data_IF_677060104299
#
_entry.id   IF_677060104299
#
_cell.length_a   1.000
_cell.length_b   1.000
_cell.length_c   1.000
_cell.angle_alpha   90.00
_cell.angle_beta   90.00
_cell.angle_gamma   90.00
#
_symmetry.space_group_name_H-M   'P 1'
#
loop_
_entity.id
_entity.type
_entity.pdbx_description
1 polymer ?
#
# COMPACT_ATOMS: atom_id res chain seq x y z
N UNK A 1 -37.42 -19.98 41.26
CA UNK A 1 -37.63 -18.89 39.80
C UNK A 1 -37.14 -17.67 39.79
N UNK A 2 -36.43 -16.70 40.69
CA UNK A 2 -35.79 -15.64 40.27
C UNK A 2 -34.44 -15.79 40.27
N UNK A 3 -33.83 -17.06 41.08
CA UNK A 3 -32.18 -17.02 41.10
C UNK A 3 -31.82 -17.33 39.90
N UNK A 4 -32.73 -18.86 39.25
CA UNK A 4 -32.33 -19.38 37.93
C UNK A 4 -32.39 -18.21 36.79
N UNK A 5 -33.16 -17.32 36.71
CA UNK A 5 -33.19 -16.25 35.70
C UNK A 5 -32.24 -14.99 35.97
N UNK A 6 -32.18 -15.31 37.22
CA UNK A 6 -30.79 -14.38 37.11
C UNK A 6 -29.41 -14.37 36.72
N UNK A 7 -29.26 -15.58 36.66
CA UNK A 7 -27.73 -16.53 36.22
C UNK A 7 -27.91 -16.80 35.44
N UNK A 8 -29.13 -17.19 34.07
CA UNK A 8 -29.37 -16.74 33.13
C UNK A 8 -29.25 -15.81 31.87
N UNK A 9 -29.28 -14.48 32.97
CA UNK A 9 -29.12 -13.14 32.60
C UNK A 9 -27.32 -12.52 32.59
N UNK A 10 -26.94 -13.20 33.49
CA UNK A 10 -25.76 -12.89 33.74
C UNK A 10 -24.51 -13.77 32.96
N UNK A 11 -25.10 -14.90 32.22
CA UNK A 11 -24.81 -15.95 31.07
C UNK A 11 -24.88 -15.02 29.87
N UNK A 12 -25.73 -14.95 29.49
CA UNK A 12 -26.56 -13.87 28.69
C UNK A 12 -25.75 -12.84 28.13
N UNK A 13 -25.50 -11.95 29.61
CA UNK A 13 -24.89 -10.54 29.53
C UNK A 13 -23.01 -10.96 29.24
N UNK A 14 -22.73 -11.96 29.78
CA UNK A 14 -21.27 -13.12 29.31
C UNK A 14 -20.95 -12.67 27.77
N UNK A 15 -21.76 -13.04 27.54
CA UNK A 15 -22.06 -13.85 26.02
C UNK A 15 -21.54 -12.73 25.26
N UNK A 16 -22.65 -11.25 25.44
CA UNK A 16 -22.50 -9.89 24.24
C UNK A 16 -20.48 -9.78 24.61
N UNK A 17 -20.20 -9.54 25.91
CA UNK A 17 -18.81 -9.28 26.02
C UNK A 17 -17.73 -10.07 24.90
N UNK A 18 -18.17 -10.65 24.23
CA UNK A 18 -16.88 -11.31 23.09
C UNK A 18 -15.84 -10.33 22.79
N UNK A 19 -14.71 -10.03 23.22
CA UNK A 19 -13.68 -9.06 22.89
C UNK A 19 -13.30 -9.35 21.29
N UNK A 20 -13.97 -8.39 20.51
CA UNK A 20 -13.00 -8.60 19.07
C UNK A 20 -11.61 -8.52 19.45
N UNK A 21 -10.63 -8.95 19.68
CA UNK A 21 -9.17 -8.90 19.87
C UNK A 21 -8.65 -8.35 18.25
N UNK A 22 -8.34 -7.05 18.27
CA UNK A 22 -7.69 -7.20 17.62
C UNK A 22 -6.34 -7.55 17.00
N UNK A 23 -6.54 -8.07 16.22
CA UNK A 23 -5.21 -8.77 16.02
C UNK A 23 -3.78 -7.82 16.19
N UNK A 24 -2.74 -8.33 16.78
CA UNK A 24 -1.68 -7.67 17.14
C UNK A 24 -0.49 -6.71 15.88
N UNK A 25 -1.19 -6.38 14.64
CA UNK A 25 -0.61 -6.58 13.64
C UNK A 25 0.06 -5.30 13.31
N UNK A 26 1.21 -5.08 13.26
CA UNK A 26 1.93 -3.56 12.77
C UNK A 26 1.67 -3.22 11.47
N UNK A 27 1.55 -1.90 10.96
CA UNK A 27 2.17 -1.95 9.46
C UNK A 27 3.55 -2.38 8.44
N UNK A 28 3.35 -3.14 8.09
CA UNK A 28 4.55 -3.30 7.11
C UNK A 28 4.79 -2.00 6.20
N UNK A 29 5.72 -2.37 5.46
CA UNK A 29 5.72 -1.58 4.27
C UNK A 29 6.84 -2.05 2.93
N UNK A 30 6.21 -2.23 1.67
CA UNK A 30 7.28 -2.99 0.83
C UNK A 30 7.32 -1.94 -0.53
N UNK A 31 8.56 -2.04 -1.01
CA UNK A 31 8.76 -1.28 -2.00
C UNK A 31 8.72 -2.45 -3.15
N UNK A 32 7.14 -2.19 -4.01
CA UNK A 32 6.76 -2.59 -5.18
C UNK A 32 7.93 -2.28 -5.99
N UNK A 33 8.45 -3.24 -7.44
CA UNK A 33 8.37 -2.70 -9.01
C UNK A 33 7.72 -3.19 -9.45
N UNK A 34 7.25 -2.56 -10.51
CA UNK A 34 6.20 -3.32 -11.19
C UNK A 34 6.71 -3.08 -12.92
N UNK A 35 5.99 -3.83 -13.63
CA UNK A 35 6.35 -3.36 -15.54
C UNK A 35 4.99 -2.15 -16.06
N UNK A 36 5.12 -1.66 -16.59
CA UNK A 36 4.24 -0.42 -16.81
C UNK A 36 3.30 -1.39 -18.42
N UNK A 37 2.37 -1.43 -18.51
CA UNK A 37 1.39 -2.07 -19.05
C UNK A 37 1.92 -1.56 -20.57
N UNK A 38 2.19 -0.19 -20.86
CA UNK A 38 2.26 0.52 -21.59
C UNK A 38 3.49 0.55 -22.54
N UNK A 39 4.72 0.90 -21.53
CA UNK A 39 5.63 1.01 -22.72
C UNK A 39 7.09 0.24 -21.79
N UNK A 40 6.44 -1.09 -21.06
CA UNK A 40 7.11 -2.22 -20.31
C UNK A 40 8.31 -2.21 -19.53
N UNK A 41 8.08 -0.67 -18.75
CA UNK A 41 9.05 -0.06 -18.59
C UNK A 41 9.22 -0.19 -16.64
N UNK A 42 10.36 -0.16 -15.97
CA UNK A 42 10.36 -0.55 -14.52
C UNK A 42 9.14 0.95 -13.70
N UNK A 43 8.36 0.47 -13.09
CA UNK A 43 7.44 1.55 -11.94
C UNK A 43 7.69 1.12 -10.88
N UNK A 44 7.74 2.36 -9.33
CA UNK A 44 8.18 2.03 -8.68
C UNK A 44 6.63 2.17 -7.91
N UNK A 45 6.19 1.30 -6.61
CA UNK A 45 5.01 1.72 -5.94
C UNK A 45 5.86 1.15 -3.94
N UNK A 46 5.16 1.79 -3.21
CA UNK A 46 4.78 1.42 -2.01
C UNK A 46 3.46 0.73 -1.41
N UNK A 47 3.84 -0.22 -0.57
CA UNK A 47 2.20 -0.74 -0.37
C UNK A 47 2.47 -1.04 1.13
N UNK A 48 1.55 -1.07 1.78
CA UNK A 48 1.37 -1.06 3.17
C UNK A 48 0.34 -2.12 3.43
N UNK A 49 0.84 -2.92 4.41
CA UNK A 49 0.15 -4.67 5.07
C UNK A 49 -0.01 -4.72 5.98
N UNK A 50 -0.81 -5.92 6.46
CA UNK A 50 -0.50 -6.22 8.20
C UNK A 50 0.71 -7.56 8.40
N UNK A 51 1.69 -6.60 9.16
CA UNK A 51 2.97 -7.50 9.39
C UNK A 51 2.82 -7.89 10.75
N UNK A 52 3.65 -9.14 11.28
CA UNK A 52 4.30 -9.41 12.38
C UNK A 52 5.45 -8.80 12.91
N UNK A 53 6.21 -8.58 11.87
CA UNK A 53 7.42 -7.33 12.20
C UNK A 53 7.65 -6.78 13.19
N UNK A 54 9.25 -6.19 13.51
CA UNK A 54 9.05 -4.90 14.43
C UNK A 54 8.90 -3.39 13.55
N UNK A 55 8.11 -2.67 14.23
CA UNK A 55 7.81 -1.64 13.42
C UNK A 55 8.51 -0.36 14.06
N UNK A 56 9.53 0.14 13.22
CA UNK A 56 10.31 1.30 13.57
C UNK A 56 10.21 2.54 13.24
N UNK A 57 10.37 4.01 13.47
CA UNK A 57 10.39 4.72 13.10
C UNK A 57 10.99 5.06 11.78
N UNK A 58 10.68 5.25 10.28
CA UNK A 58 11.56 5.38 8.87
C UNK A 58 11.33 6.91 8.28
N UNK A 59 11.85 7.71 7.67
CA UNK A 59 11.99 8.36 6.94
C UNK A 59 11.94 8.15 5.16
N UNK A 60 11.00 8.71 4.45
CA UNK A 60 10.61 8.44 2.83
C UNK A 60 9.76 9.51 2.50
N UNK A 61 10.77 10.52 1.41
CA UNK A 61 10.33 11.23 0.57
C UNK A 61 9.92 12.62 1.86
N UNK A 62 10.67 12.74 2.75
CA UNK A 62 10.28 13.52 4.23
C UNK A 62 9.51 13.49 4.73
N UNK A 63 8.50 12.62 4.42
CA UNK A 63 7.52 11.82 5.47
C UNK A 63 8.04 11.12 6.76
N UNK A 64 7.47 11.44 7.39
CA UNK A 64 8.01 10.19 8.73
C UNK A 64 6.90 9.45 9.01
N UNK A 65 6.91 7.97 9.14
CA UNK A 65 6.02 6.67 9.61
C UNK A 65 6.76 5.88 10.18
N UNK A 66 5.86 4.89 10.56
CA UNK A 66 6.39 3.98 11.79
C UNK A 66 6.10 2.63 11.27
N UNK A 67 6.77 2.10 10.44
CA UNK A 67 6.71 0.63 10.01
C UNK A 67 6.99 -0.66 10.10
N UNK A 68 7.34 -1.68 9.96
CA UNK A 68 8.05 -2.49 9.66
C UNK A 68 8.59 -3.03 8.12
N UNK A 69 9.34 -2.54 7.63
CA UNK A 69 10.02 -2.22 6.33
C UNK A 69 10.65 -3.46 6.01
N UNK A 70 10.00 -4.23 4.75
CA UNK A 70 10.79 -5.13 4.37
C UNK A 70 10.26 -6.70 5.11
N UNK A 71 9.06 -6.79 5.88
CA UNK A 71 9.23 -7.60 7.03
C UNK A 71 8.50 -8.83 6.48
N UNK A 72 7.75 -9.76 6.98
CA UNK A 72 7.38 -10.49 6.66
C UNK A 72 5.83 -10.40 6.49
N UNK A 73 4.58 -10.79 5.93
CA UNK A 73 3.38 -10.38 5.75
C UNK A 73 2.73 -11.47 6.88
N UNK A 74 2.20 -10.79 7.91
CA UNK A 74 1.12 -11.18 8.68
C UNK A 74 0.60 -12.70 8.48
N UNK A 75 0.39 -13.83 8.97
CA UNK A 75 -0.45 -14.78 8.50
C UNK A 75 -2.00 -14.20 8.25
N UNK A 76 -2.71 -14.77 7.34
CA UNK A 76 -3.93 -14.40 7.40
C UNK A 76 -4.51 -14.15 5.46
N UNK A 77 -5.91 -13.98 5.75
CA UNK A 77 -6.31 -13.37 4.15
C UNK A 77 -6.78 -11.99 4.87
N UNK A 78 -6.46 -10.79 3.83
CA UNK A 78 -6.45 -9.78 4.07
C UNK A 78 -7.22 -9.12 2.68
N UNK A 79 -8.57 -8.31 2.88
CA UNK A 79 -9.05 -7.42 2.16
C UNK A 79 -8.02 -6.43 1.49
N UNK A 80 -7.73 -6.42 -0.09
CA UNK A 80 -7.08 -5.40 -0.53
C UNK A 80 -8.17 -4.15 -0.69
N UNK A 81 -7.24 -2.77 -0.54
CA UNK A 81 -7.51 -1.77 -0.53
C UNK A 81 -6.98 -0.66 -1.18
N UNK A 82 -7.35 -0.51 -2.15
CA UNK A 82 -6.56 0.52 -3.68
C UNK A 82 -7.02 1.95 -3.28
N UNK A 83 -5.31 2.79 -2.74
CA UNK A 83 -5.91 4.32 -2.16
C UNK A 83 -4.74 4.88 -3.76
N UNK A 84 -5.82 5.67 -4.18
CA UNK A 84 -4.76 6.39 -5.28
C UNK A 84 -4.51 8.18 -4.54
N UNK A 85 -3.64 8.67 -4.68
CA UNK A 85 -3.04 10.10 -4.16
C UNK A 85 -4.06 11.07 -5.57
N UNK A 86 -3.57 12.40 -4.88
CA UNK A 86 -4.45 13.29 -5.97
C UNK A 86 -3.44 13.65 -6.71
N UNK A 87 -3.68 14.27 -7.79
CA UNK A 87 -2.81 15.03 -8.77
C UNK A 87 -1.81 15.77 -8.14
N UNK A 88 -0.66 15.55 -8.50
CA UNK A 88 0.67 15.83 -8.28
C UNK A 88 1.13 15.63 -6.70
N UNK A 89 0.15 14.68 -6.27
CA UNK A 89 0.38 14.45 -4.90
C UNK A 89 1.80 13.06 -4.68
N UNK A 90 2.41 13.19 -3.58
CA UNK A 90 3.32 11.96 -3.11
C UNK A 90 2.38 10.51 -2.75
N UNK A 91 3.59 9.62 -2.93
CA UNK A 91 3.06 8.16 -2.29
C UNK A 91 2.78 8.63 -1.34
N UNK A 92 3.21 9.02 -0.53
CA UNK A 92 3.45 9.45 1.11
C UNK A 92 2.64 10.56 1.01
N UNK A 93 1.90 10.89 0.47
CA UNK A 93 0.56 11.74 0.81
C UNK A 93 -0.61 11.45 2.18
N UNK A 94 -0.81 9.99 1.49
CA UNK A 94 -2.10 9.36 2.74
C UNK A 94 -1.37 8.18 3.53
N UNK A 95 -0.03 8.35 3.74
CA UNK A 95 0.85 7.36 4.54
C UNK A 95 0.34 6.54 6.26
N UNK A 96 -0.15 7.88 6.27
CA UNK A 96 -0.62 7.53 7.66
C UNK A 96 -2.48 6.91 7.40
N UNK A 97 -3.35 7.29 6.63
CA UNK A 97 -4.28 6.65 6.05
C UNK A 97 -4.18 4.60 5.69
N UNK A 98 -3.65 4.59 4.99
CA UNK A 98 -2.83 3.47 4.47
C UNK A 98 -2.05 2.50 5.70
N UNK A 99 -1.02 3.19 6.81
CA UNK A 99 -0.42 2.63 8.08
C UNK A 99 -1.78 1.77 8.69
N UNK A 100 -2.21 2.95 9.12
CA UNK A 100 -3.61 2.76 10.08
C UNK A 100 -4.77 1.58 9.58
N UNK A 101 -4.71 1.25 8.24
CA UNK A 101 -5.82 0.56 7.37
C UNK A 101 -5.07 -0.61 7.49
N UNK A 102 -3.20 -0.99 7.22
CA UNK A 102 -2.76 -2.00 7.39
C UNK A 102 -2.67 -2.40 8.91
N UNK A 103 -2.77 -1.90 10.08
CA UNK A 103 -3.32 -2.39 11.32
C UNK A 103 -4.34 -2.91 11.43
N UNK A 104 -5.00 -2.09 10.65
CA UNK A 104 -6.69 -3.03 10.63
C UNK A 104 -6.96 -4.14 10.13
N UNK A 105 -6.23 -4.74 9.14
CA UNK A 105 -5.59 -6.22 8.26
C UNK A 105 -5.84 -6.08 7.10
N UNK A 106 -5.77 -4.46 6.43
CA UNK A 106 -5.77 -4.23 5.07
C UNK A 106 -4.62 -4.54 4.72
N UNK A 107 -4.52 -5.18 3.05
CA UNK A 107 -3.57 -4.47 2.46
C UNK A 107 -3.77 -3.15 1.36
N UNK A 108 -2.63 -2.44 1.16
CA UNK A 108 -2.88 -0.94 0.86
C UNK A 108 -1.92 -0.74 -0.02
N UNK A 109 -2.24 -1.36 -1.40
CA UNK A 109 -1.31 -0.92 -2.93
C UNK A 109 -1.44 0.80 -3.13
N UNK A 110 -0.96 1.38 -3.47
CA UNK A 110 -0.45 2.47 -3.94
C UNK A 110 -1.72 2.37 -5.72
N UNK A 111 -2.72 3.18 -5.99
CA UNK A 111 -3.58 3.40 -6.50
C UNK A 111 -2.64 3.86 -8.47
N UNK A 112 -1.47 4.21 -8.56
CA UNK A 112 -0.92 4.51 -9.77
C UNK A 112 0.67 4.69 -9.06
N UNK A 113 1.67 3.56 -9.84
CA UNK A 113 2.87 3.85 -9.70
C UNK A 113 3.38 5.19 -9.85
N UNK A 114 4.67 5.37 -9.36
CA UNK A 114 5.63 6.53 -9.39
C UNK A 114 6.81 5.79 -11.09
N UNK A 115 7.23 6.68 -11.93
CA UNK A 115 8.01 6.70 -12.70
C UNK A 115 9.34 7.13 -12.05
N UNK A 116 10.16 6.53 -12.82
CA UNK A 116 11.47 6.64 -12.42
C UNK A 116 12.43 7.81 -11.41
N UNK A 117 12.79 7.65 -10.42
CA UNK A 117 13.62 9.41 -10.44
C UNK A 117 14.78 9.35 -11.47
N UNK A 118 14.78 10.73 -11.91
CA UNK A 118 15.78 11.31 -12.41
C UNK A 118 17.11 10.79 -11.91
N UNK A 119 18.04 10.45 -12.67
CA UNK A 119 18.30 10.11 -14.03
C UNK A 119 18.12 8.83 -14.87
N UNK A 120 17.44 8.01 -14.13
CA UNK A 120 16.89 6.83 -14.98
C UNK A 120 15.36 7.47 -16.34
N UNK A 121 14.73 8.82 -15.65
CA UNK A 121 14.02 8.75 -16.27
C UNK A 121 14.08 9.57 -17.84
N UNK A 122 15.89 10.05 -17.28
CA UNK A 122 16.59 10.74 -18.74
C UNK A 122 16.97 10.28 -19.84
N UNK A 123 17.15 8.71 -19.55
CA UNK A 123 17.33 7.04 -20.73
C UNK A 123 15.96 7.05 -21.72
N UNK A 124 14.90 7.25 -20.69
CA UNK A 124 13.79 6.93 -21.37
C UNK A 124 13.34 7.85 -21.95
N UNK A 125 13.69 9.53 -21.93
CA UNK A 125 13.13 10.45 -22.49
C UNK A 125 14.32 9.95 -24.52
N UNK A 126 15.35 9.58 -24.12
CA UNK A 126 16.19 9.61 -25.24
C UNK A 126 15.51 8.44 -26.32
N UNK A 127 15.37 7.40 -25.30
CA UNK A 127 14.43 6.30 -26.62
C UNK A 127 12.71 5.94 -27.57
N UNK A 128 12.48 7.18 -26.62
CA UNK A 128 11.17 7.70 -27.30
C UNK A 128 11.07 9.06 -28.30
N UNK A 129 12.63 9.50 -28.08
CA UNK A 129 12.75 10.66 -29.00
C UNK A 129 13.01 9.85 -30.51
N UNK A 130 13.60 8.71 -30.28
CA UNK A 130 14.03 8.34 -31.81
C UNK A 130 13.11 7.54 -32.54
N UNK A 131 12.16 6.89 -31.24
CA UNK A 131 10.89 6.40 -32.55
C UNK A 131 9.83 7.38 -32.91
N UNK A 132 9.94 8.66 -32.74
CA UNK A 132 9.43 10.06 -33.61
C UNK A 132 9.83 10.31 -34.82
N UNK A 133 11.20 10.21 -35.03
CA UNK A 133 11.87 10.67 -36.16
C UNK A 133 11.62 10.02 -37.48
N UNK A 134 11.38 8.92 -37.46
CA UNK A 134 10.47 7.88 -38.83
C UNK A 134 10.13 8.68 -40.05
N UNK A 135 8.86 9.14 -39.11
CA UNK A 135 7.65 9.10 -39.88
C UNK A 135 7.68 10.50 -40.73
N UNK A 136 8.78 11.36 -41.14
CA UNK A 136 8.98 12.14 -42.18
C UNK A 136 9.87 12.32 -42.84
N UNK A 137 9.78 11.53 -43.73
CA UNK A 137 10.29 11.24 -45.31
C UNK A 137 9.20 11.54 -46.77
N UNK A 138 8.48 12.69 -46.58
CA UNK A 138 8.12 12.78 -47.78
C UNK A 138 8.67 11.96 -49.44
N UNK A 139 7.70 11.55 -49.58
CA UNK A 139 7.74 10.93 -51.10
C UNK A 139 7.85 11.93 -51.95
N UNK A 140 8.81 12.02 -53.05
CA UNK A 140 8.86 13.40 -54.04
C UNK A 140 8.48 12.67 -55.55
N UNK A 141 7.31 13.79 -55.89
CA UNK A 141 6.65 13.55 -56.96
C UNK A 141 7.62 13.48 -58.42
#
# INVERSE_FOLDING_TARGET
MKRSSLLMALFLLGGLLARADAAPWVAGLHRLTLVDPVDAKPMHALAFYPSSGEARPVRIEGYQTRVAEEAPVAMGQFPLLVISHGNTGSPMALHDLANGLARQGFVVPPGHPQQPLWPAAADQRRDHSGAKRQTARAVPE
#
